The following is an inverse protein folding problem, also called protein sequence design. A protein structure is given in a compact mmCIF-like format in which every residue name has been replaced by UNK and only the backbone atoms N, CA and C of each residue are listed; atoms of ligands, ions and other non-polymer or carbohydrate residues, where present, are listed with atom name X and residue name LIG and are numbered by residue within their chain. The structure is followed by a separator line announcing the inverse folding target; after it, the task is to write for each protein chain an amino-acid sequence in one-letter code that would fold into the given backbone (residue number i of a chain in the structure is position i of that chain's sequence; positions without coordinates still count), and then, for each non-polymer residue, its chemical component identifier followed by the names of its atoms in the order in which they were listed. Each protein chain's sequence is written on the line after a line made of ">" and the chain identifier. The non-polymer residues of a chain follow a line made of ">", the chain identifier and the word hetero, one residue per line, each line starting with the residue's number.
data_IF_456252901846
#
_entry.id   IF_456252901846
#
_cell.length_a   1.000
_cell.length_b   1.000
_cell.length_c   1.000
_cell.angle_alpha   90.00
_cell.angle_beta   90.00
_cell.angle_gamma   90.00
#
_symmetry.space_group_name_H-M   'P 1'
#
loop_
_entity.id
_entity.type
_entity.pdbx_description
1 polymer ?
#
# COMPACT_ATOMS: atom_id res chain seq x y z
N UNK A 1 -28.96 7.47 4.55
CA UNK A 1 -28.33 7.74 5.83
C UNK A 1 -27.25 8.61 5.23
N UNK A 2 -26.41 9.58 6.77
CA UNK A 2 -25.76 9.79 6.54
C UNK A 2 -24.31 9.30 6.74
N UNK A 3 -23.40 9.21 6.12
CA UNK A 3 -22.11 8.79 6.21
C UNK A 3 -21.63 8.62 7.77
N UNK A 4 -21.20 7.20 8.51
CA UNK A 4 -20.38 7.88 9.96
C UNK A 4 -19.61 9.05 9.94
N UNK A 5 -19.68 9.65 11.15
CA UNK A 5 -19.08 10.32 11.47
C UNK A 5 -17.25 9.97 12.20
N UNK A 6 -17.24 9.16 12.21
CA UNK A 6 -15.96 7.61 12.66
C UNK A 6 -15.15 7.57 11.16
N UNK A 7 -13.97 8.86 10.79
CA UNK A 7 -13.28 8.33 9.92
C UNK A 7 -12.50 7.28 10.03
N UNK A 8 -12.00 6.38 9.13
CA UNK A 8 -10.84 5.17 9.34
C UNK A 8 -9.70 6.02 8.99
N UNK A 9 -9.83 7.16 8.63
CA UNK A 9 -8.59 7.71 8.33
C UNK A 9 -8.22 9.19 9.22
N UNK A 10 -7.51 10.26 8.39
CA UNK A 10 -7.32 11.12 8.91
C UNK A 10 -7.33 12.24 8.03
N UNK A 11 -8.30 11.98 6.74
CA UNK A 11 -8.60 12.91 5.92
C UNK A 11 -9.58 13.62 5.98
N UNK A 12 -10.60 13.18 7.11
CA UNK A 12 -11.48 13.60 7.31
C UNK A 12 -11.48 14.67 8.82
N UNK A 13 -9.75 14.99 9.58
CA UNK A 13 -10.04 15.16 10.70
C UNK A 13 -10.06 16.64 10.51
N UNK A 14 -11.06 17.22 11.78
CA UNK A 14 -11.16 19.22 11.87
C UNK A 14 -9.92 19.87 12.00
N UNK A 15 -10.33 21.06 11.81
CA UNK A 15 -8.78 21.80 11.81
C UNK A 15 -8.20 21.92 13.09
N UNK A 16 -8.82 21.88 14.12
CA UNK A 16 -8.10 21.75 15.54
C UNK A 16 -7.25 20.58 16.16
N UNK A 17 -8.19 19.79 15.14
CA UNK A 17 -7.10 18.17 15.20
C UNK A 17 -6.19 17.89 14.56
N UNK A 18 -6.07 18.35 13.32
CA UNK A 18 -5.20 18.66 12.50
C UNK A 18 -3.66 19.95 13.38
N UNK A 19 -4.10 20.94 13.70
CA UNK A 19 -3.59 21.76 14.35
C UNK A 19 -2.20 21.31 15.10
N UNK A 20 -2.86 19.70 15.54
CA UNK A 20 -2.01 19.16 16.27
C UNK A 20 -1.22 18.30 16.14
N UNK A 21 -1.16 17.81 14.79
CA UNK A 21 -0.01 17.12 13.92
C UNK A 21 1.45 17.67 13.65
N UNK A 22 2.40 16.88 13.73
CA UNK A 22 3.73 17.24 13.31
C UNK A 22 3.34 17.93 11.67
N UNK A 23 4.24 18.97 11.27
CA UNK A 23 4.14 19.99 10.03
C UNK A 23 4.13 19.27 8.61
N UNK A 24 5.20 18.09 8.48
CA UNK A 24 5.01 16.98 7.66
C UNK A 24 3.88 16.00 7.46
N UNK A 25 3.35 15.88 8.92
CA UNK A 25 1.74 14.85 8.86
C UNK A 25 0.81 15.83 8.11
N UNK A 26 0.99 17.07 8.73
CA UNK A 26 -0.12 18.51 7.96
C UNK A 26 0.19 18.41 6.67
N UNK A 27 1.50 18.54 6.03
CA UNK A 27 1.70 18.53 5.03
C UNK A 27 1.62 17.66 3.79
N UNK A 28 1.52 16.68 3.92
CA UNK A 28 1.08 14.92 3.50
C UNK A 28 -0.32 14.85 3.60
N UNK A 29 -1.00 15.30 4.79
CA UNK A 29 -2.56 15.37 4.89
C UNK A 29 -2.98 16.50 3.66
N UNK A 30 -2.68 17.92 3.87
CA UNK A 30 -2.94 18.40 2.69
C UNK A 30 -3.05 18.39 1.17
N UNK A 31 -1.57 17.40 1.02
CA UNK A 31 -1.18 17.11 -0.27
C UNK A 31 -2.52 15.43 -0.71
N UNK A 32 -2.78 14.71 -0.47
CA UNK A 32 -3.82 13.60 -0.02
C UNK A 32 -5.11 14.28 -0.22
N UNK A 33 -5.53 14.92 0.45
CA UNK A 33 -6.57 15.82 0.51
C UNK A 33 -6.77 16.81 -0.67
N UNK A 34 -6.11 17.52 -1.40
CA UNK A 34 -6.04 17.99 -2.67
C UNK A 34 -5.78 17.11 -3.69
N UNK A 35 -5.21 16.36 -3.74
CA UNK A 35 -5.61 14.65 -4.50
C UNK A 35 -7.60 14.50 -4.84
N UNK A 36 -7.32 14.01 -3.54
CA UNK A 36 -9.01 13.90 -3.64
C UNK A 36 -10.15 14.50 -3.94
N UNK A 37 -10.41 16.15 -3.93
CA UNK A 37 -10.48 17.04 -4.57
C UNK A 37 -10.56 17.29 -5.87
N UNK A 38 -9.27 16.97 -6.47
CA UNK A 38 -8.79 16.62 -8.11
C UNK A 38 -9.92 15.46 -8.13
N UNK A 39 -9.71 14.26 -7.93
CA UNK A 39 -10.83 13.27 -8.10
C UNK A 39 -11.92 13.27 -8.03
N UNK A 40 -12.64 13.97 -7.16
CA UNK A 40 -14.26 14.23 -7.26
C UNK A 40 -14.52 15.23 -8.08
N UNK A 41 -13.72 16.05 -8.35
CA UNK A 41 -14.12 16.96 -9.16
C UNK A 41 -14.01 16.55 -10.97
N UNK A 42 -13.05 15.70 -11.27
CA UNK A 42 -12.95 14.64 -12.22
C UNK A 42 -14.04 13.74 -12.54
N UNK A 43 -14.84 13.27 -11.41
CA UNK A 43 -15.95 12.26 -11.17
C UNK A 43 -17.09 13.17 -11.95
N UNK A 44 -16.83 14.29 -11.17
CA UNK A 44 -18.02 15.23 -11.33
C UNK A 44 -18.28 15.82 -12.42
N UNK A 45 -17.37 16.29 -13.17
CA UNK A 45 -16.97 16.46 -14.33
C UNK A 45 -17.76 15.88 -16.10
N UNK A 46 -16.96 14.39 -15.33
CA UNK A 46 -17.37 13.19 -16.43
C UNK A 46 -18.79 12.62 -15.91
N UNK A 47 -19.49 13.40 -15.41
CA UNK A 47 -21.14 13.00 -14.64
C UNK A 47 -21.09 11.79 -13.99
N UNK A 48 -20.23 11.02 -13.62
CA UNK A 48 -19.89 9.56 -13.45
C UNK A 48 -20.01 9.77 -11.22
N UNK A 49 -20.22 10.80 -10.70
CA UNK A 49 -20.29 11.39 -9.54
C UNK A 49 -21.90 10.34 -8.95
N UNK A 50 -23.01 10.63 -10.11
CA UNK A 50 -24.37 9.72 -9.78
C UNK A 50 -24.82 10.21 -8.69
N UNK A 51 -25.06 11.99 -8.71
CA UNK A 51 -25.53 12.45 -7.46
C UNK A 51 -25.09 12.29 -5.66
N UNK A 52 -24.33 11.54 -5.83
CA UNK A 52 -23.80 11.57 -4.55
C UNK A 52 -23.18 12.63 -3.56
N UNK A 53 -23.74 12.51 -2.48
CA UNK A 53 -23.00 13.83 -1.39
C UNK A 53 -21.51 13.83 -1.56
N UNK A 54 -20.81 15.20 -1.74
CA UNK A 54 -19.61 15.04 -1.42
C UNK A 54 -18.77 14.41 0.04
N UNK A 55 -19.87 14.83 0.67
CA UNK A 55 -19.52 13.73 2.07
C UNK A 55 -19.30 11.61 1.78
N UNK A 56 -20.56 11.46 0.88
CA UNK A 56 -20.03 9.92 0.67
C UNK A 56 -19.23 9.72 -0.09
N UNK A 57 -18.38 10.87 -1.45
CA UNK A 57 -17.61 10.62 -1.71
C UNK A 57 -16.28 10.40 -1.07
N UNK A 58 -16.07 11.69 -0.48
CA UNK A 58 -14.64 11.44 0.87
C UNK A 58 -14.90 10.06 1.81
N UNK A 59 -15.89 9.74 1.86
CA UNK A 59 -16.67 8.39 2.87
C UNK A 59 -15.51 7.09 1.95
N UNK A 60 -16.29 7.63 0.48
CA UNK A 60 -15.92 6.28 -0.45
C UNK A 60 -14.26 6.35 -0.69
N UNK A 61 -13.74 7.21 -0.76
CA UNK A 61 -12.34 7.55 -0.74
C UNK A 61 -11.79 7.19 0.41
N UNK A 62 -12.01 7.68 1.55
CA UNK A 62 -11.40 6.82 2.64
C UNK A 62 -11.42 4.92 2.72
N UNK A 63 -12.52 5.03 2.65
CA UNK A 63 -12.84 3.42 2.54
C UNK A 63 -12.33 2.89 1.61
N UNK A 64 -11.66 3.29 0.26
CA UNK A 64 -11.01 2.33 -1.06
C UNK A 64 -9.58 2.69 -0.48
N UNK A 65 -9.20 4.01 -0.20
CA UNK A 65 -7.67 3.74 0.43
C UNK A 65 -6.98 3.18 1.34
N UNK A 66 -8.02 2.86 2.78
CA UNK A 66 -8.05 2.71 3.84
C UNK A 66 -7.53 0.62 4.18
N UNK A 67 -8.57 0.52 3.03
CA UNK A 67 -9.37 -0.98 2.79
C UNK A 67 -8.72 -1.47 1.62
N UNK A 68 -8.64 -1.30 0.88
CA UNK A 68 -8.28 -1.72 -0.36
C UNK A 68 -6.85 -2.69 -0.70
N UNK A 69 -7.00 -3.59 -1.85
CA UNK A 69 -5.60 -4.55 -1.88
C UNK A 69 -5.04 -4.17 -2.75
N UNK A 70 -4.06 -3.81 -3.29
CA UNK A 70 -3.35 -3.38 -4.62
C UNK A 70 -3.29 -4.94 -5.04
N UNK A 71 -3.67 -5.07 -6.16
CA UNK A 71 -3.32 -6.41 -7.07
C UNK A 71 -2.76 -6.23 -8.30
N UNK A 72 -1.65 -6.79 -9.24
CA UNK A 72 -1.74 -6.17 -10.32
C UNK A 72 -2.68 -7.20 -11.51
N UNK A 73 -2.72 -7.29 -12.60
CA UNK A 73 -2.98 -7.61 -13.45
C UNK A 73 -2.78 -7.18 -14.69
N UNK A 74 -2.27 -8.25 -15.40
CA UNK A 74 -1.89 -8.42 -17.05
C UNK A 74 -3.19 -8.50 -17.56
N UNK A 75 -3.73 -6.87 -17.93
CA UNK A 75 -4.93 -6.84 -19.19
C UNK A 75 -4.43 -7.48 -20.21
N UNK A 76 -5.03 -8.36 -20.71
CA UNK A 76 -4.81 -8.96 -22.26
C UNK A 76 -5.41 -7.75 -22.92
N UNK A 77 -4.51 -6.89 -24.11
CA UNK A 77 -5.35 -6.18 -24.83
C UNK A 77 -6.93 -6.25 -25.36
N UNK A 78 -7.49 -5.75 -26.34
CA UNK A 78 -8.85 -5.85 -26.07
C UNK A 78 -9.91 -7.38 -26.46
N UNK A 79 -8.90 -8.13 -27.15
CA UNK A 79 -9.18 -9.08 -27.53
C UNK A 79 -8.58 -10.71 -27.64
N UNK A 80 -8.35 -10.86 -25.93
CA UNK A 80 -8.39 -12.24 -25.49
C UNK A 80 -8.18 -12.21 -24.12
N UNK A 81 -8.23 -13.50 -23.54
CA UNK A 81 -8.72 -14.26 -22.06
C UNK A 81 -7.96 -13.45 -21.24
N UNK A 82 -8.04 -13.46 -20.38
CA UNK A 82 -6.87 -13.03 -18.73
C UNK A 82 -6.23 -14.46 -18.78
N UNK A 83 -5.26 -14.46 -18.64
CA UNK A 83 -3.88 -15.70 -18.08
C UNK A 83 -3.67 -14.94 -16.75
N UNK A 84 -3.28 -16.22 -16.17
CA UNK A 84 -2.93 -15.90 -14.42
C UNK A 84 -1.99 -14.67 -14.13
N UNK A 85 -2.20 -14.13 -12.78
CA UNK A 85 -1.56 -12.75 -12.23
C UNK A 85 -0.94 -13.38 -11.20
N UNK A 86 0.20 -12.92 -10.15
CA UNK A 86 1.22 -12.66 -9.06
C UNK A 86 0.75 -11.47 -8.20
N UNK A 87 0.29 -12.06 -7.11
CA UNK A 87 0.55 -10.80 -6.21
C UNK A 87 2.06 -10.62 -5.80
N UNK A 88 2.12 -8.81 -6.02
CA UNK A 88 3.64 -8.50 -5.66
C UNK A 88 3.83 -8.70 -4.29
N UNK A 89 4.45 -9.96 -4.02
CA UNK A 89 5.71 -9.39 -3.19
C UNK A 89 6.87 -9.09 -3.54
N UNK A 90 7.33 -7.73 -2.66
CA UNK A 90 8.53 -7.30 -3.76
C UNK A 90 9.67 -7.90 -3.94
N UNK A 91 10.26 -7.50 -5.38
CA UNK A 91 10.69 -8.31 -5.85
C UNK A 91 12.46 -8.34 -5.31
N UNK A 92 12.93 -9.56 -5.21
CA UNK A 92 14.33 -9.43 -4.87
C UNK A 92 15.14 -10.25 -6.07
N UNK A 93 15.96 -9.05 -6.85
CA UNK A 93 16.73 -9.51 -7.95
C UNK A 93 17.85 -10.77 -7.68
N UNK A 94 17.66 -11.58 -8.43
CA UNK A 94 18.98 -12.11 -9.43
C UNK A 94 18.24 -13.36 -10.08
N UNK A 95 18.68 -13.60 -11.48
CA UNK A 95 19.17 -14.02 -12.30
C UNK A 95 19.53 -14.52 -13.30
N UNK A 96 20.54 -14.90 -13.76
CA UNK A 96 21.34 -14.99 -15.40
C UNK A 96 21.01 -16.53 -15.67
N UNK A 97 20.62 -16.51 -17.37
CA UNK A 97 21.62 -17.26 -18.30
C UNK A 97 20.13 -18.17 -19.04
N UNK A 98 19.51 -17.71 -20.21
CA UNK A 98 20.05 -18.87 -21.50
C UNK A 98 18.94 -18.79 -22.34
N UNK A 99 19.35 -18.28 -23.72
CA UNK A 99 18.76 -17.76 -24.57
C UNK A 99 17.96 -19.31 -25.47
N UNK A 100 16.62 -19.63 -25.63
CA UNK A 100 15.94 -20.19 -26.39
C UNK A 100 14.98 -19.54 -27.44
N UNK A 101 14.94 -20.58 -28.42
CA UNK A 101 14.02 -19.46 -29.87
C UNK A 101 12.75 -18.86 -29.48
N UNK A 102 12.53 -18.03 -30.54
CA UNK A 102 11.65 -16.64 -30.06
C UNK A 102 10.43 -17.80 -31.42
N UNK A 103 9.22 -17.79 -29.61
CA UNK A 103 7.77 -17.55 -30.22
C UNK A 103 7.10 -16.30 -30.28
N UNK A 104 6.56 -16.02 -31.45
CA UNK A 104 6.03 -14.61 -31.80
C UNK A 104 4.64 -14.62 -31.39
N UNK A 105 4.58 -14.02 -29.84
CA UNK A 105 3.29 -13.58 -29.61
C UNK A 105 2.77 -13.00 -28.11
N UNK A 106 4.58 -12.06 -27.25
CA UNK A 106 4.35 -11.68 -26.22
C UNK A 106 4.45 -10.28 -26.66
N UNK A 107 3.31 -9.75 -26.65
CA UNK A 107 3.09 -8.30 -26.72
C UNK A 107 2.92 -7.76 -25.07
N UNK A 108 3.61 -6.94 -24.39
CA UNK A 108 3.84 -6.58 -23.35
C UNK A 108 2.98 -6.30 -22.40
N UNK A 109 2.04 -6.93 -22.12
CA UNK A 109 0.80 -6.45 -21.18
C UNK A 109 0.74 -6.07 -20.24
N UNK A 110 0.65 -4.52 -20.01
CA UNK A 110 1.31 -3.44 -19.61
C UNK A 110 0.28 -3.81 -17.88
N UNK A 111 1.32 -4.03 -16.67
CA UNK A 111 0.43 -4.22 -16.05
C UNK A 111 -0.43 -3.57 -14.91
N UNK A 112 -1.43 -3.34 -15.11
CA UNK A 112 -2.23 -2.27 -14.37
C UNK A 112 -2.67 -2.42 -13.24
N UNK A 113 -2.41 -1.75 -12.42
CA UNK A 113 -2.65 -2.06 -10.75
C UNK A 113 -3.92 -1.31 -10.26
N UNK A 114 -4.80 -2.36 -9.86
CA UNK A 114 -6.12 -2.51 -9.35
C UNK A 114 -6.21 -2.50 -7.40
N UNK A 115 -7.53 -1.60 -7.36
CA UNK A 115 -7.48 -1.35 -5.63
C UNK A 115 -8.82 -2.22 -5.85
N UNK A 116 -8.48 -3.46 -5.01
CA UNK A 116 -9.71 -4.70 -4.89
C UNK A 116 -10.17 -4.46 -3.12
N UNK A 117 -11.56 -3.90 -3.17
CA UNK A 117 -11.84 -4.27 -1.72
C UNK A 117 -12.62 -5.55 -1.73
N UNK A 118 -12.17 -6.25 -0.84
CA UNK A 118 -12.27 -8.16 -0.45
C UNK A 118 -13.23 -7.92 0.96
N UNK A 119 -14.14 -8.41 1.18
CA UNK A 119 -14.62 -8.35 2.28
C UNK A 119 -14.12 -9.28 3.01
N UNK A 120 -14.03 -9.34 4.53
CA UNK A 120 -13.77 -9.91 5.51
C UNK A 120 -12.31 -9.85 5.92
N UNK A 121 -11.34 -9.96 4.76
CA UNK A 121 -10.10 -9.82 4.10
C UNK A 121 -9.69 -8.26 4.92
N UNK A 122 -10.53 -7.67 4.30
CA UNK A 122 -10.68 -5.75 5.13
C UNK A 122 -10.48 -5.39 6.48
N UNK A 123 -10.39 -6.78 7.73
CA UNK A 123 -10.85 -6.83 8.63
C UNK A 123 -9.11 -7.00 9.30
N UNK A 124 -8.47 -7.43 8.53
CA UNK A 124 -7.07 -7.92 9.13
C UNK A 124 -6.39 -6.49 9.30
N UNK A 125 -5.61 -6.76 10.75
CA UNK A 125 -5.10 -5.55 10.89
C UNK A 125 -3.77 -5.42 10.08
N UNK A 126 -2.79 -4.31 10.45
CA UNK A 126 -1.62 -3.96 10.42
C UNK A 126 -0.49 -4.73 11.46
N UNK A 127 0.50 -5.43 11.46
CA UNK A 127 1.44 -5.67 11.76
C UNK A 127 3.00 -4.91 11.11
N UNK A 128 3.79 -4.81 12.09
CA UNK A 128 5.33 -4.62 11.01
C UNK A 128 5.71 -6.13 11.32
N UNK A 129 5.59 -6.83 11.99
CA UNK A 129 5.89 -8.53 11.73
C UNK A 129 4.83 -9.39 11.89
N UNK A 130 4.43 -9.27 10.87
CA UNK A 130 2.77 -9.93 10.56
C UNK A 130 2.97 -11.39 10.72
N UNK A 131 2.34 -12.03 11.24
CA UNK A 131 1.37 -13.32 11.02
C UNK A 131 1.25 -13.84 9.54
N UNK A 132 0.84 -13.24 8.89
CA UNK A 132 -0.02 -13.61 7.99
C UNK A 132 0.64 -12.85 6.36
N UNK A 133 0.40 -13.11 5.59
CA UNK A 133 0.35 -12.48 3.60
C UNK A 133 -1.07 -12.67 3.33
N UNK A 134 -1.21 -12.66 2.09
CA UNK A 134 -2.39 -12.47 1.15
C UNK A 134 -1.66 -13.13 -0.03
N UNK A 135 -2.23 -13.30 -1.06
CA UNK A 135 -2.56 -13.78 -2.69
C UNK A 135 -3.51 -13.16 -3.08
N UNK A 136 -3.86 -12.58 -4.56
CA UNK A 136 -5.06 -12.38 -5.07
C UNK A 136 -4.59 -12.85 -6.27
N UNK A 137 -5.53 -14.03 -6.75
CA UNK A 137 -5.28 -15.16 -8.20
C UNK A 137 -6.78 -14.06 -8.99
N UNK A 138 -6.77 -13.05 -9.87
CA UNK A 138 -8.01 -12.76 -10.64
C UNK A 138 -8.40 -13.34 -11.81
N UNK A 139 -7.65 -14.00 -12.30
CA UNK A 139 -7.82 -15.56 -12.96
C UNK A 139 -8.92 -15.91 -12.74
N UNK A 140 -8.76 -17.02 -11.42
CA UNK A 140 -9.40 -17.83 -10.62
C UNK A 140 -10.47 -16.81 -9.65
N UNK A 141 -10.22 -15.50 -10.06
CA UNK A 141 -11.22 -14.40 -8.71
C UNK A 141 -11.41 -15.42 -7.68
N UNK A 142 -10.10 -16.15 -7.14
CA UNK A 142 -9.58 -16.07 -5.70
C UNK A 142 -8.68 -15.03 -4.70
N UNK A 143 -9.14 -14.84 -3.18
CA UNK A 143 -8.24 -13.91 -2.48
C UNK A 143 -7.96 -14.80 -1.30
N UNK A 144 -6.85 -15.48 -1.28
CA UNK A 144 -6.38 -16.29 0.17
C UNK A 144 -5.84 -15.48 1.04
N UNK A 145 -6.10 -15.41 2.32
CA UNK A 145 -4.79 -15.40 3.36
C UNK A 145 -4.35 -16.21 3.81
N UNK A 146 -3.21 -16.32 3.92
CA UNK A 146 -2.56 -17.53 4.15
C UNK A 146 -0.84 -16.92 5.33
N UNK A 147 -0.77 -17.88 5.96
CA UNK A 147 -0.07 -17.70 7.50
C UNK A 147 1.25 -17.48 6.72
N UNK A 148 2.39 -16.74 7.21
CA UNK A 148 3.42 -16.11 6.62
C UNK A 148 4.43 -17.48 7.44
N UNK A 149 5.23 -18.12 6.72
CA UNK A 149 6.18 -19.28 6.83
C UNK A 149 7.59 -18.05 7.14
N UNK A 150 8.18 -18.03 8.60
CA UNK A 150 9.40 -17.18 8.93
C UNK A 150 10.40 -17.22 8.15
N UNK A 151 10.25 -16.02 7.14
CA UNK A 151 11.32 -15.97 6.39
C UNK A 151 12.97 -16.01 6.03
N UNK A 152 13.15 -16.79 6.97
CA UNK A 152 14.91 -17.25 7.23
C UNK A 152 15.18 -18.41 7.82
N UNK A 153 13.76 -19.33 8.52
CA UNK A 153 13.73 -20.65 8.50
C UNK A 153 13.54 -21.23 8.06
N UNK A 154 14.43 -22.45 7.72
CA UNK A 154 13.61 -23.27 6.91
C UNK A 154 12.54 -24.46 7.84
N UNK A 155 12.37 -24.07 9.53
CA UNK A 155 11.54 -24.24 10.17
C UNK A 155 9.99 -24.09 9.82
N UNK A 156 9.21 -24.93 10.25
CA UNK A 156 7.84 -24.76 9.54
C UNK A 156 6.81 -23.31 10.37
N UNK A 157 6.16 -22.86 9.30
CA UNK A 157 5.68 -21.69 9.94
C UNK A 157 4.81 -21.76 11.20
N UNK A 158 6.04 -20.72 12.00
CA UNK A 158 4.97 -21.04 13.89
C UNK A 158 3.15 -20.77 13.92
N UNK A 159 2.63 -22.11 13.81
CA UNK A 159 1.25 -22.36 13.74
C UNK A 159 0.40 -20.70 14.35
N UNK A 160 -0.10 -20.23 14.32
CA UNK A 160 -1.35 -19.76 14.66
C UNK A 160 -1.89 -20.21 16.36
N UNK A 161 -2.27 -19.71 17.54
CA UNK A 161 -2.21 -20.23 18.57
C UNK A 161 -4.04 -19.86 18.67
N UNK A 162 -4.58 -20.39 19.43
CA UNK A 162 -6.13 -19.95 19.66
C UNK A 162 -6.33 -18.37 20.68
N UNK A 163 -6.47 -17.06 20.37
CA UNK A 163 -6.78 -16.01 20.47
C UNK A 163 -5.36 -15.04 20.17
N UNK A 164 -4.76 -15.82 19.30
CA UNK A 164 -3.63 -14.89 18.63
C UNK A 164 -4.57 -14.57 17.18
N UNK A 165 -4.51 -12.65 17.49
CA UNK A 165 -4.78 -11.61 16.09
C UNK A 165 -4.25 -12.50 15.03
N UNK A 166 -4.98 -12.37 13.81
CA UNK A 166 -4.20 -12.38 12.21
C UNK A 166 -3.57 -11.48 11.75
N UNK A 167 -2.57 -10.99 11.44
CA UNK A 167 -1.90 -9.55 11.08
C UNK A 167 -1.50 -9.86 9.98
N UNK A 168 -2.29 -8.54 8.82
CA UNK A 168 -1.08 -8.31 7.65
C UNK A 168 0.20 -7.73 7.67
N UNK A 169 1.02 -7.45 6.79
CA UNK A 169 1.66 -5.99 6.23
C UNK A 169 0.62 -4.95 5.30
N UNK A 170 -0.15 -4.07 5.44
CA UNK A 170 -0.27 -3.00 4.77
C UNK A 170 0.77 -2.54 3.57
N UNK A 171 1.97 -2.55 4.17
CA UNK A 171 2.92 -2.19 3.40
C UNK A 171 4.45 -1.89 3.51
N UNK A 172 5.62 -2.74 3.74
CA UNK A 172 6.96 -3.51 3.66
C UNK A 172 7.66 -1.85 4.32
N UNK A 173 7.33 -0.58 3.87
CA UNK A 173 8.25 0.08 3.75
C UNK A 173 7.40 1.24 4.13
N UNK A 174 5.90 1.10 4.92
CA UNK A 174 5.41 2.53 5.56
C UNK A 174 5.53 2.97 6.68
N UNK A 175 5.87 4.00 7.20
CA UNK A 175 6.31 4.91 7.74
C UNK A 175 5.23 5.42 8.95
N UNK A 176 5.33 6.13 10.42
CA UNK A 176 4.03 6.21 10.71
C UNK A 176 3.36 8.11 10.47
N UNK A 177 3.68 7.95 9.79
CA UNK A 177 2.90 9.21 9.06
C UNK A 177 2.08 8.83 7.80
N UNK A 178 2.54 7.81 7.30
CA UNK A 178 1.88 7.16 6.15
C UNK A 178 1.03 6.72 6.76
N UNK A 179 1.61 6.03 7.92
CA UNK A 179 0.00 5.07 8.44
C UNK A 179 -1.09 6.04 8.97
N UNK A 180 -0.48 6.90 9.49
CA UNK A 180 -1.38 7.56 10.25
C UNK A 180 -2.88 8.36 9.06
N UNK A 181 -2.17 9.14 8.03
CA UNK A 181 -2.84 10.04 7.46
C UNK A 181 -3.53 8.40 6.40
N UNK A 182 -3.15 7.92 6.23
CA UNK A 182 -4.12 6.49 5.16
C UNK A 182 -4.67 5.80 6.02
N UNK A 183 -4.31 5.34 7.34
CA UNK A 183 -5.38 4.32 8.09
C UNK A 183 -5.54 4.58 9.44
N UNK A 184 -5.27 6.21 9.93
CA UNK A 184 -5.45 6.51 11.38
C UNK A 184 -4.93 6.25 12.34
N UNK A 185 -3.81 5.18 12.05
CA UNK A 185 -3.33 4.78 13.60
C UNK A 185 -1.61 5.16 13.25
N UNK A 186 -0.99 5.00 14.48
CA UNK A 186 0.58 4.49 14.31
C UNK A 186 1.03 3.66 15.06
N UNK A 187 2.53 2.80 14.65
CA UNK A 187 2.77 1.45 15.57
C UNK A 187 4.49 2.17 16.22
N UNK A 188 4.17 2.12 17.57
CA UNK A 188 5.32 2.21 18.73
C UNK A 188 6.49 0.88 18.24
N UNK A 189 7.65 2.08 18.18
CA UNK A 189 8.71 0.92 17.47
C UNK A 189 8.44 0.88 15.97
N UNK A 190 7.66 1.67 15.12
CA UNK A 190 8.03 1.63 13.67
C UNK A 190 9.56 1.64 13.26
N UNK A 191 9.91 0.15 12.31
CA UNK A 191 11.29 0.33 12.22
C UNK A 191 11.63 1.55 10.78
N UNK A 192 10.45 1.66 10.05
CA UNK A 192 10.39 2.38 8.94
C UNK A 192 10.83 3.75 9.29
N UNK A 193 10.12 4.24 10.46
CA UNK A 193 10.13 5.53 10.76
C UNK A 193 11.42 5.92 10.42
N UNK A 194 11.53 7.31 9.88
CA UNK A 194 12.91 8.36 9.15
C UNK A 194 12.68 9.17 10.19
N UNK A 195 14.26 10.01 10.83
CA UNK A 195 14.29 11.24 11.35
C UNK A 195 14.72 11.84 9.84
N UNK A 196 13.95 13.09 9.66
CA UNK A 196 14.95 13.67 8.59
C UNK A 196 16.34 13.94 8.90
N UNK A 197 17.09 13.81 8.31
CA UNK A 197 18.50 14.13 8.62
C UNK A 197 19.01 15.63 8.18
N UNK A 198 19.29 16.35 9.31
CA UNK A 198 19.52 17.64 9.02
C UNK A 198 20.51 18.01 7.80
N UNK A 199 20.41 19.21 6.76
CA UNK A 199 21.47 18.86 5.97
C UNK A 199 22.40 19.17 6.12
N UNK A 200 23.32 19.71 7.19
CA UNK A 200 24.23 19.39 7.47
C UNK A 200 25.25 18.10 8.07
N UNK A 201 24.38 17.46 8.12
CA UNK A 201 24.65 15.68 8.91
C UNK A 201 24.52 15.00 7.26
N UNK A 202 23.90 15.03 6.39
CA UNK A 202 23.80 15.02 5.03
C UNK A 202 25.02 15.39 4.35
N UNK A 203 25.32 16.47 4.64
CA UNK A 203 26.77 16.90 3.64
C UNK A 203 28.22 15.93 4.36
N UNK A 204 27.92 15.99 5.44
CA UNK A 204 28.84 15.11 6.48
C UNK A 204 28.81 13.80 6.05
N UNK A 205 27.64 12.75 6.20
CA UNK A 205 27.41 11.84 5.90
C UNK A 205 28.01 11.41 4.16
N UNK A 206 27.74 12.09 3.30
CA UNK A 206 28.76 12.20 1.93
C UNK A 206 30.14 12.69 1.93
N UNK A 207 30.85 13.28 2.48
CA UNK A 207 32.19 13.75 2.96
C UNK A 207 32.91 12.31 3.53
N UNK A 208 32.01 11.30 4.14
CA UNK A 208 32.58 10.48 4.90
C UNK A 208 32.53 9.31 4.15
N UNK A 209 31.43 9.23 3.10
CA UNK A 209 31.50 8.41 2.25
C UNK A 209 32.17 8.07 1.06
N UNK A 210 32.83 9.80 0.55
CA UNK A 210 33.72 10.10 -0.54
C UNK A 210 35.03 9.86 0.04
N UNK A 211 35.23 10.10 1.67
CA UNK A 211 36.69 9.31 2.13
C UNK A 211 36.72 7.77 2.04
N UNK A 212 35.84 7.52 2.93
CA UNK A 212 36.00 5.69 2.61
C UNK A 212 36.17 5.11 1.16
N UNK A 213 35.79 5.83 0.23
CA UNK A 213 35.91 5.52 -1.65
C UNK A 213 36.93 5.37 -1.73
N UNK A 214 37.93 6.18 -1.83
CA UNK A 214 39.40 6.70 -1.71
C UNK A 214 40.95 6.23 -0.52
N UNK A 215 40.04 5.37 0.07
CA UNK A 215 40.66 5.30 1.45
C UNK A 215 41.34 3.81 1.04
N UNK A 216 40.47 3.28 0.07
CA UNK A 216 41.15 1.44 -0.64
C UNK A 216 42.18 1.78 -1.39
#
# INVERSE_FOLDING_TARGET
>A
MPPPNTAASLLRLADDQERRLPEDARAALRGVRMQVKTYISELRHAGLDWGLSEATLWWAFDMVSSRSFAATAALPLPHGTIESISAISSPRSNRTGNPSFADASDAPSTPVMLALCVPWACLLNHDPSPNATFKADLGQRTFQVMQRSSGFSFLAPKPLVPGEELCISYGEDLDNVQLAVKYGFCTKGNANDRLPMPPELVLAARGLRQQMLFSR
#
